data_IF_566039185798
#
_entry.id   IF_566039185798
#
_cell.length_a   1.000
_cell.length_b   1.000
_cell.length_c   1.000
_cell.angle_alpha   90.00
_cell.angle_beta   90.00
_cell.angle_gamma   90.00
#
_symmetry.space_group_name_H-M   'P 1'
#
loop_
_entity.id
_entity.type
_entity.pdbx_description
1 polymer ?
#
# COMPACT_ATOMS: atom_id res chain seq x y z
N UNK A 1 54.57 30.78 -13.57
CA UNK A 1 54.24 30.08 -12.13
C UNK A 1 54.43 28.20 -12.01
N UNK A 2 55.40 28.18 -10.98
CA UNK A 2 55.75 26.90 -11.03
C UNK A 2 54.77 26.60 -9.54
N UNK A 3 54.57 25.44 -10.32
CA UNK A 3 53.04 24.20 -9.12
C UNK A 3 54.40 24.06 -8.55
N UNK A 4 54.67 24.24 -7.02
CA UNK A 4 55.96 23.55 -6.22
C UNK A 4 55.07 22.35 -5.64
N UNK A 5 55.96 21.17 -5.71
CA UNK A 5 55.59 19.83 -5.23
C UNK A 5 54.65 19.76 -3.99
N UNK A 6 54.90 20.65 -2.81
CA UNK A 6 53.95 21.09 -1.76
C UNK A 6 52.49 20.99 -1.55
N UNK A 7 52.41 22.07 -3.05
CA UNK A 7 50.34 22.54 -3.53
C UNK A 7 50.62 21.02 -3.72
N UNK A 8 50.61 20.53 -4.53
CA UNK A 8 50.46 19.30 -5.31
C UNK A 8 49.56 18.49 -4.07
N UNK A 9 50.86 18.29 -2.98
CA UNK A 9 50.30 17.27 -1.88
C UNK A 9 48.97 17.59 -0.78
N UNK A 10 49.37 19.25 -0.81
CA UNK A 10 48.10 19.77 0.07
C UNK A 10 46.44 19.45 -0.95
N UNK A 11 46.60 19.41 -2.22
CA UNK A 11 45.70 19.31 -3.02
C UNK A 11 45.08 17.81 -3.38
N UNK A 12 46.00 16.83 -3.33
CA UNK A 12 45.73 15.25 -3.39
C UNK A 12 45.64 14.97 -1.90
N UNK A 13 46.20 15.85 -0.94
CA UNK A 13 45.59 15.69 0.55
C UNK A 13 43.85 15.45 0.67
N UNK A 14 43.52 16.55 0.19
CA UNK A 14 42.13 17.58 0.28
C UNK A 14 41.58 16.84 -0.14
N UNK A 15 41.73 16.43 -1.65
CA UNK A 15 40.56 15.42 -2.75
C UNK A 15 40.64 14.12 -2.32
N UNK A 16 41.65 13.28 -1.52
CA UNK A 16 41.58 12.12 -0.51
C UNK A 16 40.65 12.11 0.57
N UNK A 17 40.31 13.27 1.09
CA UNK A 17 39.45 13.78 2.75
C UNK A 17 38.31 14.00 2.31
N UNK A 18 37.90 14.43 0.95
CA UNK A 18 36.80 14.62 0.27
C UNK A 18 35.89 13.49 -0.29
N UNK A 19 36.60 12.96 -1.09
CA UNK A 19 36.17 11.03 -1.27
C UNK A 19 35.77 10.67 -0.12
N UNK A 20 36.60 10.25 0.71
CA UNK A 20 36.44 9.34 1.92
C UNK A 20 35.41 9.73 2.89
N UNK A 21 35.14 10.94 3.07
CA UNK A 21 34.01 11.30 3.46
C UNK A 21 32.88 11.45 2.50
N UNK A 22 32.61 11.35 1.53
CA UNK A 22 31.79 10.74 0.01
C UNK A 22 31.25 9.56 0.30
N UNK A 23 32.60 8.85 0.44
CA UNK A 23 32.53 6.65 0.84
C UNK A 23 31.88 6.94 1.70
N UNK A 24 32.11 7.44 2.75
CA UNK A 24 31.27 7.13 4.27
C UNK A 24 29.63 8.13 4.67
N UNK A 25 29.11 8.48 3.97
CA UNK A 25 27.88 8.86 4.04
C UNK A 25 27.47 7.90 3.27
N UNK A 26 27.73 7.73 1.89
CA UNK A 26 27.53 6.57 1.12
C UNK A 26 26.83 5.30 1.66
N UNK A 27 28.35 4.89 2.31
CA UNK A 27 27.80 3.61 3.47
C UNK A 27 26.54 3.31 4.17
N UNK A 28 26.98 5.01 5.28
CA UNK A 28 25.86 4.88 5.97
C UNK A 28 24.48 5.19 5.45
N UNK A 29 24.29 5.72 4.53
CA UNK A 29 22.98 6.09 3.34
C UNK A 29 22.78 4.25 2.99
N UNK A 30 23.32 3.99 2.46
CA UNK A 30 23.73 2.39 2.04
C UNK A 30 23.29 1.34 3.81
N UNK A 31 23.53 1.70 4.83
CA UNK A 31 23.22 0.80 5.82
C UNK A 31 22.41 1.24 6.17
N UNK A 32 21.07 2.32 6.03
CA UNK A 32 19.95 2.78 6.41
C UNK A 32 19.09 2.37 5.77
N UNK A 33 19.33 2.48 4.04
CA UNK A 33 18.21 1.94 3.70
C UNK A 33 18.51 0.76 2.84
N UNK A 34 19.51 0.01 3.10
CA UNK A 34 19.50 -1.68 3.18
C UNK A 34 18.50 -2.72 4.21
N UNK A 35 18.31 -2.15 5.16
CA UNK A 35 17.57 -2.45 6.03
C UNK A 35 15.89 -2.43 4.85
N UNK A 36 15.87 -2.26 3.78
CA UNK A 36 14.69 -2.64 3.18
C UNK A 36 14.84 -3.72 2.30
N UNK A 37 15.01 -4.74 3.02
CA UNK A 37 14.64 -6.38 2.45
C UNK A 37 13.55 -6.75 1.36
N UNK A 38 13.78 -6.72 0.20
CA UNK A 38 12.97 -6.82 -0.68
C UNK A 38 12.21 -8.09 -0.55
N UNK A 39 11.10 -8.34 -0.21
CA UNK A 39 10.34 -9.46 0.16
C UNK A 39 9.26 -9.36 -1.18
N UNK A 40 9.84 -9.96 -2.31
CA UNK A 40 9.09 -10.39 -3.87
C UNK A 40 8.25 -11.30 -2.71
N UNK A 41 6.78 -10.94 -2.79
CA UNK A 41 5.65 -11.41 -2.46
C UNK A 41 5.45 -12.00 -1.38
N UNK A 42 4.12 -11.90 -0.91
CA UNK A 42 3.72 -12.51 0.41
C UNK A 42 4.31 -12.40 1.69
N UNK A 43 4.00 -11.43 2.10
CA UNK A 43 4.55 -10.63 3.47
C UNK A 43 3.36 -11.47 4.82
N UNK A 44 2.62 -12.50 4.72
CA UNK A 44 1.50 -12.36 5.43
C UNK A 44 0.91 -13.84 5.34
N UNK A 45 1.27 -14.70 6.11
CA UNK A 45 0.88 -16.00 6.44
C UNK A 45 -0.66 -15.53 7.56
N UNK A 46 -0.99 -15.17 8.18
CA UNK A 46 -1.66 -14.85 9.20
C UNK A 46 -2.85 -13.64 8.55
N UNK A 47 -3.99 -13.53 9.34
CA UNK A 47 -5.20 -12.55 9.08
C UNK A 47 -4.39 -11.47 10.08
N UNK A 48 -4.41 -10.20 9.68
CA UNK A 48 -4.23 -9.07 10.36
C UNK A 48 -5.27 -8.11 10.44
N UNK A 49 -4.95 -7.41 11.46
CA UNK A 49 -5.64 -6.58 12.08
C UNK A 49 -5.83 -5.05 11.81
N UNK A 50 -7.17 -4.70 11.53
CA UNK A 50 -7.18 -3.20 11.06
C UNK A 50 -7.72 -2.22 11.39
N UNK A 51 -7.57 -1.83 12.45
CA UNK A 51 -8.36 -0.52 13.48
C UNK A 51 -9.30 -1.17 13.79
N UNK A 52 -9.72 0.06 14.52
CA UNK A 52 -11.15 -0.72 15.89
C UNK A 52 -12.30 -0.43 14.36
N UNK A 53 -13.19 -1.26 14.40
CA UNK A 53 -14.38 -1.17 13.38
C UNK A 53 -15.55 -0.48 13.28
N UNK A 54 -15.79 -0.28 14.73
CA UNK A 54 -16.57 1.11 14.42
C UNK A 54 -16.14 2.40 14.48
N UNK A 55 -14.83 2.52 14.52
CA UNK A 55 -14.41 3.55 14.00
C UNK A 55 -14.22 3.95 12.73
N UNK A 56 -13.51 2.65 12.03
CA UNK A 56 -14.09 2.71 10.90
C UNK A 56 -15.00 2.90 10.33
N UNK A 57 -15.57 2.68 10.13
CA UNK A 57 -17.53 2.16 9.88
C UNK A 57 -17.47 3.85 9.45
N UNK A 58 -17.64 4.69 10.93
CA UNK A 58 -17.59 6.32 11.00
C UNK A 58 -17.31 7.16 10.19
N UNK A 59 -15.44 6.76 10.47
CA UNK A 59 -14.42 7.26 9.33
C UNK A 59 -15.36 7.57 7.63
N UNK A 60 -15.08 5.94 7.67
CA UNK A 60 -16.05 6.09 5.95
C UNK A 60 -17.29 6.48 5.77
N UNK A 61 -18.10 6.86 6.57
CA UNK A 61 -19.56 7.02 6.57
C UNK A 61 -18.93 8.68 6.03
N UNK A 62 -18.08 9.48 6.99
CA UNK A 62 -17.85 10.93 6.98
C UNK A 62 -16.94 10.74 5.49
N UNK A 63 -15.74 10.25 5.30
CA UNK A 63 -14.34 10.83 4.53
C UNK A 63 -14.67 10.06 3.49
N UNK A 64 -15.42 8.82 3.19
CA UNK A 64 -15.21 7.56 2.09
C UNK A 64 -14.24 6.75 2.34
N UNK A 65 -14.19 5.60 1.85
CA UNK A 65 -13.15 4.19 1.62
C UNK A 65 -12.02 5.21 2.41
N UNK A 66 -11.43 4.18 3.00
CA UNK A 66 -9.81 4.06 3.26
C UNK A 66 -8.82 3.02 2.56
N UNK A 67 -8.00 3.47 1.71
CA UNK A 67 -7.03 3.02 0.72
C UNK A 67 -5.72 1.93 2.34
N UNK A 68 -5.60 0.75 2.19
CA UNK A 68 -4.52 0.36 2.74
C UNK A 68 -3.13 -0.30 1.79
N UNK A 69 -2.49 0.91 1.75
CA UNK A 69 -0.95 0.30 0.53
C UNK A 69 -0.74 -0.78 1.39
N UNK A 70 -0.32 -1.58 -0.37
CA UNK A 70 0.62 -2.82 0.64
C UNK A 70 2.14 -2.44 0.30
N UNK A 71 2.92 -3.70 0.15
CA UNK A 71 4.32 -3.66 0.48
C UNK A 71 4.81 -3.40 -1.34
N UNK A 72 3.38 -3.20 -2.40
CA UNK A 72 3.72 -3.25 -3.57
C UNK A 72 2.50 -2.58 -4.02
N UNK A 73 2.94 -1.84 -5.60
CA UNK A 73 1.76 -0.85 -5.60
C UNK A 73 0.42 -1.85 -6.31
N UNK A 74 0.49 -3.27 -6.12
CA UNK A 74 -0.34 -3.83 -6.70
C UNK A 74 -1.01 -4.61 -5.71
N UNK A 75 -0.36 -4.72 -4.20
CA UNK A 75 -1.00 -5.59 -3.08
C UNK A 75 -1.80 -4.57 -2.20
N UNK A 76 -2.32 -3.50 -2.69
CA UNK A 76 -3.05 -2.49 -1.53
C UNK A 76 -4.44 -3.41 -1.72
N UNK A 77 -5.38 -2.52 -0.60
CA UNK A 77 -6.82 -2.80 -1.08
C UNK A 77 -7.52 -1.37 -0.85
N UNK A 78 -8.97 -1.24 -0.97
CA UNK A 78 -9.88 -0.26 -0.05
C UNK A 78 -10.41 -1.02 1.04
N UNK A 79 -10.73 -0.33 1.68
CA UNK A 79 -11.80 -0.95 3.30
C UNK A 79 -13.06 0.32 2.88
N UNK A 80 -13.94 -0.17 2.93
CA UNK A 80 -15.38 0.49 2.41
C UNK A 80 -16.67 -0.55 3.08
N UNK A 81 -17.75 -0.20 3.28
CA UNK A 81 -18.96 -0.92 3.14
C UNK A 81 -19.79 -0.95 1.97
N UNK A 82 -20.54 -1.75 2.48
CA UNK A 82 -21.07 -2.55 1.73
C UNK A 82 -22.33 -3.43 2.14
N UNK A 83 -23.74 -3.31 2.32
CA UNK A 83 -24.60 -3.46 3.18
C UNK A 83 -24.30 -2.73 4.41
N UNK A 84 -23.91 -1.59 5.21
CA UNK A 84 -23.29 -1.61 6.55
C UNK A 84 -22.17 -2.25 6.82
N UNK A 85 -21.97 -3.31 6.40
CA UNK A 85 -20.47 -4.34 6.73
C UNK A 85 -19.40 -3.54 6.69
N UNK A 86 -18.41 -3.73 6.98
CA UNK A 86 -16.92 -3.51 6.34
C UNK A 86 -16.61 -4.74 5.10
N UNK A 87 -15.92 -4.09 4.24
CA UNK A 87 -15.60 -4.95 3.27
C UNK A 87 -14.15 -4.33 2.52
N UNK A 88 -12.97 -5.54 2.37
CA UNK A 88 -11.79 -5.06 2.20
C UNK A 88 -11.78 -5.37 0.65
N UNK A 89 -11.74 -4.36 -0.18
CA UNK A 89 -11.84 -4.54 -2.00
C UNK A 89 -10.58 -4.54 -2.31
N UNK A 90 -10.01 -5.49 -3.19
CA UNK A 90 -8.89 -5.08 -4.03
C UNK A 90 -8.84 -4.14 -4.62
N UNK A 91 -7.60 -3.31 -4.99
CA UNK A 91 -7.42 -2.24 -5.85
C UNK A 91 -7.14 -2.90 -7.25
N UNK A 92 -6.88 -3.72 -7.59
CA UNK A 92 -6.40 -4.33 -9.11
C UNK A 92 -7.99 -4.67 -9.19
N UNK A 93 -8.88 -3.99 -10.64
CA UNK A 93 -9.68 -4.36 -11.00
C UNK A 93 -10.05 -6.02 -11.63
N UNK A 94 -10.81 -6.83 -11.41
CA UNK A 94 -11.24 -7.97 -11.51
C UNK A 94 -10.89 -8.27 -13.46
N UNK A 95 -9.82 -9.57 -13.90
CA UNK A 95 -9.73 -9.52 -15.06
C UNK A 95 -8.97 -8.37 -15.83
N UNK A 96 -8.69 -7.53 -15.31
CA UNK A 96 -7.43 -6.81 -16.09
C UNK A 96 -6.63 -6.30 -14.94
N UNK A 97 -5.65 -7.24 -15.19
CA UNK A 97 -4.47 -7.46 -14.09
C UNK A 97 -3.49 -6.14 -13.81
N UNK A 98 -3.49 -4.86 -14.91
CA UNK A 98 -3.07 -3.76 -15.31
C UNK A 98 -4.24 -2.55 -14.82
N UNK A 99 -5.15 -2.90 -14.37
CA UNK A 99 -6.03 -1.84 -13.85
C UNK A 99 -6.55 -1.45 -12.67
N UNK A 100 -6.41 -0.14 -12.24
CA UNK A 100 -6.16 0.00 -10.85
C UNK A 100 -7.71 0.71 -10.79
N UNK A 101 -8.51 0.17 -9.71
CA UNK A 101 -9.78 0.87 -9.03
C UNK A 101 -9.47 2.29 -8.24
N UNK A 102 -10.22 2.88 -8.38
CA UNK A 102 -9.50 4.47 -6.98
C UNK A 102 -10.96 4.84 -6.88
N UNK A 103 -11.05 5.27 -5.82
CA UNK A 103 -12.67 5.96 -5.59
C UNK A 103 -12.46 7.43 -6.24
N UNK A 104 -13.28 8.15 -6.88
CA UNK A 104 -13.85 9.23 -7.11
C UNK A 104 -14.72 10.00 -6.58
N UNK A 105 -14.34 10.78 -5.42
CA UNK A 105 -15.07 11.46 -4.61
C UNK A 105 -16.09 12.10 -5.33
N UNK A 106 -15.99 12.78 -6.64
CA UNK A 106 -17.25 13.63 -7.84
C UNK A 106 -17.83 12.84 -7.80
N UNK A 107 -18.09 11.36 -8.73
CA UNK A 107 -18.82 10.38 -8.37
C UNK A 107 -19.19 10.08 -7.41
N UNK A 108 -18.73 9.99 -6.39
CA UNK A 108 -19.46 9.46 -4.85
C UNK A 108 -19.49 7.67 -4.92
N UNK A 109 -18.00 6.99 -5.68
CA UNK A 109 -18.13 5.23 -6.41
C UNK A 109 -16.40 5.48 -6.63
N UNK A 110 -16.55 4.14 -6.66
CA UNK A 110 -15.35 3.57 -7.09
C UNK A 110 -15.55 3.28 -8.93
N UNK A 111 -14.36 3.87 -9.65
CA UNK A 111 -14.27 4.56 -10.66
C UNK A 111 -13.26 3.16 -11.21
N UNK A 112 -13.01 2.79 -12.48
CA UNK A 112 -12.02 1.98 -13.11
C UNK A 112 -10.59 2.93 -13.80
N UNK A 113 -10.19 2.64 -14.85
CA UNK A 113 -9.46 2.93 -15.86
C UNK A 113 -9.79 3.98 -17.03
N UNK A 114 -10.85 3.38 -17.41
CA UNK A 114 -11.55 4.15 -17.80
C UNK A 114 -12.47 5.49 -17.64
N UNK A 115 -12.34 5.24 -16.22
CA UNK A 115 -13.20 6.34 -15.65
C UNK A 115 -14.77 5.69 -15.50
N UNK A 116 -14.61 4.26 -15.50
CA UNK A 116 -16.74 3.72 -15.23
C UNK A 116 -16.62 3.28 -14.16
N UNK A 117 -17.54 3.83 -13.87
CA UNK A 117 -18.09 3.16 -12.33
C UNK A 117 -18.55 2.28 -12.24
N UNK A 118 -18.06 1.82 -10.80
CA UNK A 118 -17.67 0.25 -10.46
C UNK A 118 -18.81 0.22 -8.74
N UNK A 119 -19.35 -0.47 -8.72
CA UNK A 119 -20.44 -0.62 -7.34
C UNK A 119 -19.54 -1.90 -6.90
N UNK A 120 -19.65 -1.71 -5.40
CA UNK A 120 -18.56 -2.45 -4.17
C UNK A 120 -18.75 -3.88 -4.67
N UNK A 121 -19.84 -4.70 -5.07
CA UNK A 121 -20.56 -5.37 -5.19
C UNK A 121 -19.80 -6.58 -6.24
N UNK A 122 -19.16 -5.51 -7.61
CA UNK A 122 -18.43 -5.54 -8.92
C UNK A 122 -17.04 -5.85 -8.54
N UNK A 123 -16.26 -5.41 -7.12
CA UNK A 123 -14.74 -5.87 -6.86
C UNK A 123 -14.24 -6.99 -6.54
N UNK A 124 -13.71 -7.81 -6.49
CA UNK A 124 -12.60 -8.73 -5.87
C UNK A 124 -12.82 -8.28 -4.29
N UNK A 125 -12.14 -8.91 -3.49
CA UNK A 125 -12.16 -8.63 -2.13
C UNK A 125 -11.19 -9.56 -1.28
N UNK A 126 -10.51 -9.28 -0.67
CA UNK A 126 -9.99 -10.46 0.60
C UNK A 126 -10.98 -10.51 1.53
N UNK A 127 -10.88 -11.62 2.32
CA UNK A 127 -11.89 -12.11 3.50
C UNK A 127 -11.68 -11.56 4.35
N UNK A 128 -12.93 -10.87 4.96
CA UNK A 128 -13.12 -10.25 6.29
C UNK A 128 -13.52 -10.07 7.73
N UNK A 129 -13.48 -10.53 8.45
CA UNK A 129 -14.21 -10.83 9.67
C UNK A 129 -13.95 -9.44 10.85
N UNK A 130 -14.83 -9.64 11.66
CA UNK A 130 -15.18 -8.37 12.93
C UNK A 130 -15.38 -9.37 14.11
N UNK A 131 -14.23 -10.01 14.64
CA UNK A 131 -14.37 -10.98 16.05
C UNK A 131 -15.20 -10.29 17.37
N UNK A 132 -16.38 -10.94 17.55
CA UNK A 132 -16.53 -10.28 19.23
C UNK A 132 -15.90 -10.64 20.58
N UNK A 133 -14.72 -11.85 19.96
CA UNK A 133 -13.96 -11.82 20.82
C UNK A 133 -12.85 -12.04 20.80
N UNK A 134 -11.82 -12.10 21.91
CA UNK A 134 -10.72 -12.75 21.85
C UNK A 134 -9.75 -11.37 21.67
N UNK A 135 -8.52 -11.61 21.75
CA UNK A 135 -7.41 -10.65 21.67
C UNK A 135 -7.70 -8.96 20.31
N UNK A 136 -8.43 -9.57 18.91
CA UNK A 136 -8.81 -8.73 18.00
C UNK A 136 -10.15 -8.45 18.13
N UNK A 137 -10.85 -8.81 19.49
CA UNK A 137 -12.24 -8.01 18.99
C UNK A 137 -12.66 -6.66 19.45
N UNK A 138 -13.82 -6.89 18.27
CA UNK A 138 -13.86 -5.41 17.59
C UNK A 138 -13.18 -4.55 16.48
N UNK A 139 -12.22 -5.23 15.86
CA UNK A 139 -10.90 -4.90 14.95
C UNK A 139 -11.70 -5.33 13.33
N UNK A 140 -11.55 -4.84 12.46
CA UNK A 140 -11.78 -5.87 11.24
C UNK A 140 -10.22 -6.27 11.60
N UNK A 141 -10.52 -7.51 10.74
CA UNK A 141 -9.51 -8.36 10.54
C UNK A 141 -9.47 -8.93 9.02
N UNK A 142 -8.53 -8.83 8.19
CA UNK A 142 -8.11 -8.99 7.23
C UNK A 142 -7.38 -10.03 6.74
N UNK A 143 -8.28 -11.27 5.99
CA UNK A 143 -7.14 -12.06 5.57
C UNK A 143 -6.58 -11.69 4.00
N UNK A 144 -5.10 -11.50 4.05
CA UNK A 144 -4.58 -10.94 2.91
C UNK A 144 -4.31 -12.43 1.83
N UNK A 145 -4.28 -13.92 2.44
CA UNK A 145 -3.62 -14.80 1.65
C UNK A 145 -5.26 -15.53 1.08
N UNK A 146 -6.35 -15.03 1.50
CA UNK A 146 -7.86 -15.35 0.80
C UNK A 146 -8.31 -14.05 0.16
N UNK A 147 -8.21 -14.28 -1.56
CA UNK A 147 -9.18 -13.30 -2.30
C UNK A 147 -10.49 -14.44 -2.65
N UNK A 148 -11.24 -13.80 -2.45
CA UNK A 148 -12.61 -13.94 -2.99
C UNK A 148 -13.09 -13.28 -4.21
N UNK A 149 -13.85 -13.77 -4.86
CA UNK A 149 -14.18 -13.31 -6.33
C UNK A 149 -15.23 -12.34 -5.50
N UNK A 150 -15.52 -11.50 -6.54
CA UNK A 150 -16.74 -10.17 -6.90
C UNK A 150 -17.91 -11.03 -6.85
N UNK A 151 -18.84 -10.54 -5.70
CA UNK A 151 -20.39 -11.10 -5.53
C UNK A 151 -21.35 -10.95 -7.24
N UNK A 152 -21.06 -10.01 -7.42
CA UNK A 152 -21.80 -9.47 -8.81
C UNK A 152 -20.89 -9.79 -10.14
N UNK A 153 -20.65 -9.65 -11.04
CA UNK A 153 -20.23 -9.56 -12.49
C UNK A 153 -20.17 -8.38 -12.57
N UNK A 154 -19.16 -7.55 -13.51
CA UNK A 154 -19.07 -6.26 -14.16
C UNK A 154 -20.10 -6.47 -15.21
N UNK A 155 -21.55 -5.22 -15.04
CA UNK A 155 -22.46 -5.11 -15.47
C UNK A 155 -23.67 -6.15 -15.67
N UNK A 156 -23.97 -6.41 -14.57
CA UNK A 156 -24.93 -7.50 -14.31
C UNK A 156 -25.93 -6.73 -13.86
N UNK A 157 -27.39 -7.02 -14.19
CA UNK A 157 -28.98 -6.24 -13.92
C UNK A 157 -28.95 -5.99 -12.41
N UNK A 158 -29.07 -4.74 -12.03
CA UNK A 158 -29.28 -4.64 -10.34
C UNK A 158 -30.73 -5.11 -9.74
#
# INVERSE_FOLDING_TARGET
>A
MAITRKDTRLLVGAAGAVIAAGLVILVMLLALTSRGGGSDGQLYDQPVPFGDAKALRRDIEAEGPINYAGSTGDSGFWVTLEDGQLVAVLVRQPGRGDCHVRWAESKGGFVDCDDERLEVAELARYRTEVPDRGTNKGKLVVDLTEVVPAPRAPGGPN
#
